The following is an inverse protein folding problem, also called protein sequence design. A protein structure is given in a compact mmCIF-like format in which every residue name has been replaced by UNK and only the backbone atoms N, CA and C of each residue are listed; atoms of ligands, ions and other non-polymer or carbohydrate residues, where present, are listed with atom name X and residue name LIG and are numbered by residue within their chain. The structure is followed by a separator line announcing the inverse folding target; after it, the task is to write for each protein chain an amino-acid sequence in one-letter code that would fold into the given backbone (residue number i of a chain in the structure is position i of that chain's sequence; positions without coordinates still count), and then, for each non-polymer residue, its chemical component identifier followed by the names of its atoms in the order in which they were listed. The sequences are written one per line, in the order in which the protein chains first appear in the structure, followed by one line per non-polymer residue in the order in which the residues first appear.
data_IF_008629662692
#
_entry.id   IF_008629662692
#
_cell.length_a   1.000
_cell.length_b   1.000
_cell.length_c   1.000
_cell.angle_alpha   90.00
_cell.angle_beta   90.00
_cell.angle_gamma   90.00
#
_symmetry.space_group_name_H-M   'P 1'
#
loop_
_entity.id
_entity.type
_entity.pdbx_description
1 polymer ?
#
# COMPACT_ATOMS: atom_id res chain seq x y z
N UNK A 1 -5.06 -21.66 7.19
CA UNK A 1 -5.28 -20.58 5.54
C UNK A 1 -4.44 -19.63 5.45
N UNK A 2 -3.65 -19.63 4.56
CA UNK A 2 -2.38 -18.61 4.46
C UNK A 2 -3.42 -16.71 4.19
N UNK A 3 -3.58 -16.07 4.51
CA UNK A 3 -4.46 -15.01 3.99
C UNK A 3 -3.20 -14.19 3.52
N UNK A 4 -3.59 -14.28 1.75
CA UNK A 4 -3.18 -13.18 0.85
C UNK A 4 -3.98 -11.79 1.04
N UNK A 5 -3.59 -11.24 2.06
CA UNK A 5 -3.57 -9.85 2.30
C UNK A 5 -3.36 -8.72 0.92
N UNK A 6 -2.96 -9.13 -0.51
CA UNK A 6 -3.49 -8.38 -1.11
C UNK A 6 -4.97 -7.74 -1.89
N UNK A 7 -5.76 -9.30 -1.84
CA UNK A 7 -7.21 -9.29 -2.62
C UNK A 7 -7.64 -8.08 -2.60
N UNK A 8 -7.69 -7.53 -1.13
CA UNK A 8 -8.85 -6.29 -1.14
C UNK A 8 -8.87 -5.03 -1.98
N UNK A 9 -7.06 -5.13 -2.14
CA UNK A 9 -6.31 -3.87 -3.36
C UNK A 9 -5.89 -4.09 -4.46
N UNK A 10 -5.97 -5.32 -4.82
CA UNK A 10 -5.30 -6.00 -5.73
C UNK A 10 -5.99 -6.35 -6.84
N UNK A 11 -7.12 -6.53 -6.69
CA UNK A 11 -8.68 -6.45 -7.83
C UNK A 11 -9.86 -5.73 -7.44
N UNK A 12 -9.79 -4.83 -6.59
CA UNK A 12 -11.02 -4.02 -7.01
C UNK A 12 -11.41 -3.46 -8.21
N UNK A 13 -12.57 -3.87 -8.61
CA UNK A 13 -13.33 -2.84 -10.07
C UNK A 13 -13.43 -1.24 -9.72
N UNK A 14 -13.67 -0.84 -10.64
CA UNK A 14 -13.69 0.63 -10.95
C UNK A 14 -15.38 0.77 -10.10
N UNK A 15 -16.49 0.27 -10.02
CA UNK A 15 -17.22 0.21 -9.94
C UNK A 15 -17.21 -0.37 -8.11
N UNK A 16 -16.94 -1.50 -7.93
CA UNK A 16 -16.20 -1.62 -6.25
C UNK A 16 -15.72 -0.58 -5.36
N UNK A 17 -14.67 0.07 -6.07
CA UNK A 17 -13.64 1.02 -6.04
C UNK A 17 -14.94 2.86 -5.78
N UNK A 18 -15.85 2.55 -6.81
CA UNK A 18 -17.17 3.77 -6.80
C UNK A 18 -17.88 3.64 -5.29
N UNK A 19 -18.32 2.12 -5.45
CA UNK A 19 -19.09 1.88 -4.38
C UNK A 19 -18.49 1.77 -2.56
N UNK A 20 -17.32 1.45 -2.73
CA UNK A 20 -16.20 1.68 -1.53
C UNK A 20 -16.38 3.58 -1.16
N UNK A 21 -16.19 4.01 -2.55
CA UNK A 21 -16.46 5.85 -2.00
C UNK A 21 -17.39 5.96 -1.61
N UNK A 22 -18.66 5.68 -2.04
CA UNK A 22 -20.13 6.28 -1.76
C UNK A 22 -20.51 5.65 -0.08
N UNK A 23 -19.88 4.58 0.29
CA UNK A 23 -19.97 4.04 1.59
C UNK A 23 -19.26 4.87 2.44
N UNK A 24 -18.03 5.42 2.23
CA UNK A 24 -17.15 6.10 2.94
C UNK A 24 -18.31 7.49 3.14
N UNK A 25 -18.23 7.94 1.90
CA UNK A 25 -18.86 9.36 1.80
C UNK A 25 -20.36 9.52 2.92
N UNK A 26 -21.50 8.19 2.40
CA UNK A 26 -22.49 8.10 3.57
C UNK A 26 -22.05 7.82 5.25
N UNK A 27 -20.70 7.22 5.68
CA UNK A 27 -20.76 7.24 6.65
C UNK A 27 -20.28 8.53 6.92
N UNK A 28 -19.77 9.54 6.29
CA UNK A 28 -18.92 10.96 6.68
C UNK A 28 -20.27 11.88 6.92
N UNK A 29 -21.68 11.59 7.69
CA UNK A 29 -22.72 12.24 7.24
C UNK A 29 -23.06 13.69 7.46
N UNK A 30 -21.77 14.88 7.64
CA UNK A 30 -21.42 16.12 7.51
C UNK A 30 -20.08 16.78 6.78
N UNK A 31 -20.43 16.17 5.62
CA UNK A 31 -19.62 16.53 4.37
C UNK A 31 -17.85 16.92 4.79
N UNK A 32 -17.76 15.74 6.15
CA UNK A 32 -16.22 15.65 5.78
C UNK A 32 -15.96 15.44 3.91
N UNK A 33 -14.85 15.64 3.55
CA UNK A 33 -13.87 15.21 3.04
C UNK A 33 -14.02 13.86 2.46
N UNK A 34 -14.42 12.95 1.86
CA UNK A 34 -13.72 11.68 1.29
C UNK A 34 -12.51 11.91 0.60
N UNK A 35 -11.52 11.43 1.18
CA UNK A 35 -9.86 11.08 0.73
C UNK A 35 -10.52 10.17 -0.70
N UNK A 36 -9.72 10.61 -1.76
CA UNK A 36 -9.80 9.21 -3.25
C UNK A 36 -8.82 8.41 -2.77
N UNK A 37 -9.68 7.66 -3.60
CA UNK A 37 -9.59 5.99 -4.03
C UNK A 37 -8.50 5.88 -4.46
N UNK A 38 -7.94 5.06 -4.22
CA UNK A 38 -6.95 4.26 -5.45
C UNK A 38 -6.96 2.62 -5.84
N UNK A 39 -6.85 2.10 -6.70
CA UNK A 39 -6.10 0.71 -6.85
C UNK A 39 -5.63 0.40 -8.09
N UNK A 40 -4.85 -0.86 -7.85
CA UNK A 40 -4.16 -1.09 -8.99
C UNK A 40 -5.46 -2.11 -9.97
N UNK A 41 -5.02 -1.88 -11.46
CA UNK A 41 -5.86 -2.60 -12.71
C UNK A 41 -6.24 -3.76 -12.49
N UNK A 42 -5.30 -4.57 -12.56
CA UNK A 42 -4.82 -5.86 -12.50
C UNK A 42 -3.50 -6.52 -11.53
N UNK A 43 -4.05 -7.76 -11.50
CA UNK A 43 -3.05 -8.53 -11.01
C UNK A 43 -1.32 -8.25 -11.00
N UNK A 44 -0.99 -9.06 -12.39
CA UNK A 44 0.08 -8.54 -12.76
C UNK A 44 1.11 -7.16 -12.17
N UNK A 45 0.39 -6.30 -12.99
CA UNK A 45 0.77 -4.61 -12.25
C UNK A 45 0.81 -4.29 -10.88
N UNK A 46 0.07 -5.22 -10.18
CA UNK A 46 0.07 -5.33 -8.58
C UNK A 46 1.38 -6.33 -8.33
N UNK A 47 2.11 -7.11 -8.81
CA UNK A 47 2.71 -7.69 -8.29
C UNK A 47 4.33 -7.22 -8.45
N UNK A 48 3.94 -6.30 -9.91
CA UNK A 48 5.48 -5.81 -10.85
C UNK A 48 5.81 -4.69 -9.48
N UNK A 49 4.44 -3.74 -9.23
CA UNK A 49 5.00 -2.63 -8.76
C UNK A 49 5.19 -2.93 -6.85
N UNK A 50 4.87 -3.79 -6.84
CA UNK A 50 4.88 -4.21 -4.95
C UNK A 50 6.44 -4.93 -5.09
N UNK A 51 6.42 -5.31 -6.03
CA UNK A 51 8.05 -5.92 -5.99
C UNK A 51 8.81 -5.22 -6.59
N UNK A 52 8.63 -3.81 -7.07
CA UNK A 52 9.63 -2.91 -7.55
C UNK A 52 9.82 -2.13 -6.45
N UNK A 53 8.84 -1.67 -5.53
CA UNK A 53 8.66 -0.83 -3.99
C UNK A 53 9.37 -1.76 -3.09
N UNK A 54 9.41 -2.90 -3.09
CA UNK A 54 9.99 -3.71 -2.06
C UNK A 54 11.91 -3.71 -2.47
N UNK A 55 11.25 -3.67 -3.95
CA UNK A 55 13.60 -3.07 -4.30
C UNK A 55 14.10 -2.05 -4.63
N UNK A 56 13.24 -1.31 -4.22
CA UNK A 56 13.55 0.56 -3.83
C UNK A 56 14.39 0.67 -2.90
N UNK A 57 15.14 1.78 -3.13
CA UNK A 57 16.12 1.98 -1.39
C UNK A 57 15.40 1.86 -0.46
N UNK A 58 14.34 2.69 -0.24
CA UNK A 58 13.60 2.95 0.85
C UNK A 58 12.82 1.50 1.26
N UNK A 59 12.78 0.22 0.30
CA UNK A 59 11.58 -0.66 0.50
C UNK A 59 13.06 -1.74 1.15
N UNK A 60 14.59 -1.34 0.85
CA UNK A 60 15.19 -2.54 1.06
C UNK A 60 15.98 -2.01 2.61
N UNK A 61 16.24 -0.75 2.58
CA UNK A 61 16.37 -0.43 3.86
C UNK A 61 15.20 -0.43 5.19
N UNK A 62 13.97 -0.06 4.75
CA UNK A 62 13.00 -0.99 5.69
C UNK A 62 12.89 -2.67 5.51
N UNK A 63 13.30 -3.16 5.31
CA UNK A 63 13.34 -4.50 5.27
C UNK A 63 14.72 -5.15 5.85
N UNK A 64 15.51 -4.21 5.54
CA UNK A 64 17.15 -4.15 6.75
C UNK A 64 16.81 -4.18 7.86
N UNK A 65 15.81 -3.57 8.24
CA UNK A 65 15.76 -2.76 9.85
C UNK A 65 14.58 -3.89 9.88
N UNK A 66 13.75 -4.55 9.19
CA UNK A 66 12.70 -5.45 9.55
C UNK A 66 13.28 -6.96 10.30
N UNK A 67 14.98 -7.33 9.12
CA UNK A 67 15.54 -8.47 9.69
C UNK A 67 16.42 -7.87 10.54
N UNK A 68 16.33 -6.52 11.16
CA UNK A 68 17.95 -6.25 12.42
C UNK A 68 17.15 -6.85 13.47
N UNK A 69 18.66 -7.45 14.36
CA UNK A 69 18.62 -7.46 15.72
C UNK A 69 17.91 -6.81 16.83
N UNK A 70 16.77 -7.27 17.27
CA UNK A 70 16.05 -6.57 18.30
C UNK A 70 15.04 -6.72 17.21
N UNK A 71 14.51 -6.45 16.55
CA UNK A 71 13.19 -6.09 15.68
C UNK A 71 12.40 -7.16 16.19
N UNK A 72 11.45 -7.01 16.85
CA UNK A 72 9.78 -7.66 17.36
C UNK A 72 9.07 -8.70 15.88
N UNK A 73 8.82 -10.32 16.31
CA UNK A 73 7.81 -10.26 15.54
C UNK A 73 6.33 -9.47 15.53
N UNK A 74 5.76 -9.13 14.19
CA UNK A 74 4.41 -8.08 14.35
C UNK A 74 5.05 -7.12 14.10
N UNK A 75 6.53 -6.67 14.22
CA UNK A 75 6.58 -5.03 13.84
C UNK A 75 6.73 -4.87 12.27
N UNK A 76 5.71 -3.42 12.08
CA UNK A 76 5.34 -3.04 11.13
C UNK A 76 5.83 -1.44 10.67
N UNK A 77 6.30 -2.06 9.14
CA UNK A 77 6.85 -0.76 8.52
C UNK A 77 5.77 0.02 7.16
N UNK A 78 5.78 1.14 7.04
CA UNK A 78 5.25 1.67 6.03
C UNK A 78 6.08 1.94 5.06
N UNK A 79 5.89 2.00 3.78
CA UNK A 79 6.85 1.95 2.49
C UNK A 79 6.15 2.88 1.25
N UNK A 80 6.65 4.27 1.49
CA UNK A 80 6.25 5.22 0.11
C UNK A 80 7.06 4.58 -0.65
N UNK A 81 6.90 3.99 -1.97
CA UNK A 81 8.15 3.94 -2.99
C UNK A 81 7.54 4.69 -4.22
N UNK A 82 9.17 4.83 -5.25
CA UNK A 82 8.60 5.68 -6.34
C UNK A 82 8.72 4.04 -7.08
N UNK A 83 7.95 4.18 -8.33
CA UNK A 83 8.22 2.71 -9.26
C UNK A 83 8.22 3.65 -10.67
N UNK A 84 7.83 2.22 -11.64
CA UNK A 84 7.73 2.70 -12.93
C UNK A 84 6.54 2.88 -13.15
N UNK A 85 6.18 3.96 -13.84
CA UNK A 85 4.60 4.56 -14.18
C UNK A 85 3.67 3.24 -14.64
N UNK A 86 2.38 3.41 -14.16
CA UNK A 86 1.87 2.52 -14.48
C UNK A 86 0.05 2.95 -14.58
N UNK A 87 -1.17 2.05 -14.76
CA UNK A 87 -2.29 2.40 -14.93
C UNK A 87 -2.83 2.25 -13.64
N UNK A 88 -3.36 3.13 -12.93
CA UNK A 88 -4.56 2.69 -11.96
C UNK A 88 -6.11 3.78 -11.84
N UNK A 89 -6.62 2.33 -11.27
CA UNK A 89 -8.05 2.75 -10.62
C UNK A 89 -7.70 4.36 -10.33
N UNK A 90 -8.84 5.09 -10.01
CA UNK A 90 -9.03 6.27 -9.53
C UNK A 90 -10.66 6.78 -8.82
N UNK A 91 -10.51 7.20 -8.02
CA UNK A 91 -11.89 7.51 -7.55
C UNK A 91 -11.75 8.98 -6.65
N UNK A 92 -12.00 9.98 -7.14
CA UNK A 92 -11.66 11.71 -6.54
C UNK A 92 -12.83 11.66 -6.07
N UNK A 93 -14.08 11.13 -6.11
CA UNK A 93 -15.18 11.76 -5.86
C UNK A 93 -16.09 10.27 -5.89
N UNK A 94 -17.38 9.91 -5.14
CA UNK A 94 -17.81 8.66 -5.47
C UNK A 94 -19.02 9.12 -6.44
N UNK A 95 -18.87 9.68 -7.42
CA UNK A 95 -19.51 10.20 -8.43
C UNK A 95 -18.94 9.81 -9.84
N UNK A 96 -17.61 9.65 -9.36
CA UNK A 96 -16.35 10.16 -10.76
C UNK A 96 -15.46 8.95 -10.65
N UNK A 97 -15.55 8.08 -11.11
CA UNK A 97 -14.39 7.01 -11.69
C UNK A 97 -13.72 7.39 -12.66
N UNK A 98 -11.90 7.47 -12.88
CA UNK A 98 -11.47 7.32 -13.78
C UNK A 98 -9.88 6.42 -14.13
N UNK A 99 -9.25 6.34 -14.92
CA UNK A 99 -8.03 5.50 -14.82
C UNK A 99 -7.00 6.54 -14.88
N UNK A 100 -5.94 6.48 -14.32
CA UNK A 100 -4.83 7.74 -14.26
C UNK A 100 -3.44 6.97 -13.97
N UNK A 101 -2.58 7.52 -14.87
CA UNK A 101 -1.49 7.16 -14.42
C UNK A 101 -0.40 7.66 -13.39
N UNK A 102 0.21 6.79 -12.39
CA UNK A 102 0.86 6.71 -10.94
C UNK A 102 1.86 6.53 -11.19
N UNK A 103 3.51 6.91 -10.42
CA UNK A 103 4.08 6.50 -10.00
C UNK A 103 4.68 6.36 -8.72
N UNK A 104 3.73 6.51 -7.84
CA UNK A 104 4.01 6.53 -6.30
C UNK A 104 3.28 4.79 -6.05
N UNK A 105 3.32 4.57 -5.20
CA UNK A 105 2.73 3.07 -4.09
C UNK A 105 3.12 3.31 -2.47
N UNK A 106 2.24 3.03 -1.75
CA UNK A 106 2.40 2.44 -0.46
C UNK A 106 1.96 1.07 -0.22
N UNK A 107 3.06 0.91 0.97
CA UNK A 107 3.63 -0.62 1.13
C UNK A 107 2.92 -0.73 2.48
N UNK A 108 2.27 -1.77 3.58
CA UNK A 108 2.47 -2.03 4.87
C UNK A 108 3.21 -3.48 4.64
N UNK A 109 4.00 -3.29 5.41
CA UNK A 109 4.99 -4.73 5.22
C UNK A 109 4.97 -5.24 7.31
N UNK A 110 5.04 -6.67 7.33
CA UNK A 110 5.15 -6.99 8.51
C UNK A 110 6.14 -7.75 8.71
N UNK A 111 7.04 -7.86 10.13
CA UNK A 111 7.59 -9.10 10.03
C UNK A 111 7.16 -10.21 10.63
N UNK A 112 7.31 -11.37 10.13
CA UNK A 112 6.60 -12.65 10.53
C UNK A 112 7.46 -13.75 11.01
N UNK A 113 7.41 -14.45 11.94
CA UNK A 113 8.25 -16.05 12.22
C UNK A 113 6.96 -17.19 11.47
N UNK A 114 7.76 -17.80 10.43
CA UNK A 114 7.54 -19.06 9.72
C UNK A 114 8.89 -20.10 10.42
N UNK A 115 7.98 -20.79 11.35
CA UNK A 115 8.94 -22.09 11.82
C UNK A 115 10.39 -21.60 12.34
N UNK A 116 11.12 -22.92 12.79
CA UNK A 116 12.51 -23.26 13.43
C UNK A 116 13.45 -21.59 13.36
N UNK A 117 13.56 -21.41 12.01
CA UNK A 117 14.67 -20.81 11.70
C UNK A 117 14.30 -19.45 10.53
N UNK A 118 13.44 -18.91 10.16
CA UNK A 118 13.24 -18.32 9.01
C UNK A 118 12.53 -16.87 9.09
N UNK A 119 13.10 -15.78 9.48
CA UNK A 119 12.14 -14.15 9.29
C UNK A 119 11.85 -14.08 7.84
N UNK A 120 10.52 -13.71 7.71
CA UNK A 120 9.64 -13.53 6.72
C UNK A 120 9.23 -12.41 6.80
N UNK A 121 9.03 -11.83 5.91
CA UNK A 121 8.00 -10.38 5.70
C UNK A 121 6.58 -10.91 5.29
N UNK A 122 5.42 -10.33 5.45
CA UNK A 122 4.27 -10.38 5.39
C UNK A 122 3.68 -9.15 4.78
N UNK A 123 2.99 -8.78 3.59
CA UNK A 123 2.47 -7.61 2.76
C UNK A 123 1.27 -7.58 3.52
N UNK A 124 0.93 -6.74 4.25
CA UNK A 124 -0.70 -6.13 4.83
C UNK A 124 -1.48 -5.77 3.57
N UNK A 125 -1.05 -4.85 2.97
CA UNK A 125 -1.50 -3.81 1.81
C UNK A 125 -0.53 -3.87 1.02
N UNK A 126 -0.93 -3.06 -0.08
CA UNK A 126 -0.18 -2.23 -1.21
C UNK A 126 -1.11 -1.77 -2.00
N UNK A 127 -0.90 0.01 -2.10
CA UNK A 127 -2.10 0.70 -3.28
C UNK A 127 -1.50 1.46 -4.25
N UNK A 128 -1.81 2.30 -4.88
CA UNK A 128 -1.23 3.13 -5.24
C UNK A 128 -1.34 4.49 -4.54
N UNK A 129 -0.53 5.49 -4.52
CA UNK A 129 -1.05 6.50 -4.06
C UNK A 129 -0.57 7.97 -5.09
N UNK A 130 -1.41 8.83 -4.88
CA UNK A 130 -1.22 10.17 -5.98
C UNK A 130 -0.10 11.51 -5.58
N UNK A 131 0.18 11.17 -4.22
CA UNK A 131 1.50 11.81 -3.66
C UNK A 131 1.98 11.19 -2.19
N UNK A 132 3.37 11.44 -1.76
CA UNK A 132 4.13 11.10 -1.02
C UNK A 132 3.86 11.83 0.51
N UNK A 133 3.94 10.97 1.43
CA UNK A 133 3.62 11.66 2.79
C UNK A 133 4.42 12.83 2.70
N UNK A 134 5.36 12.40 2.78
CA UNK A 134 6.68 13.62 2.65
C UNK A 134 7.22 14.31 1.64
N UNK A 135 6.32 14.28 0.50
CA UNK A 135 6.45 14.50 -1.02
C UNK A 135 8.12 14.16 -1.16
N UNK A 136 8.30 13.02 -1.10
CA UNK A 136 9.73 12.37 -1.24
C UNK A 136 9.33 10.69 -0.72
N UNK A 137 10.23 9.54 -1.50
CA UNK A 137 10.00 8.24 -1.23
C UNK A 137 10.35 8.50 0.35
N UNK A 138 9.90 7.30 1.14
CA UNK A 138 10.66 7.45 2.53
C UNK A 138 9.77 6.15 3.44
N UNK A 139 10.38 5.59 3.88
CA UNK A 139 9.50 4.40 4.91
C UNK A 139 9.38 4.92 6.51
N UNK A 140 8.23 4.08 7.38
CA UNK A 140 8.08 4.35 8.68
C UNK A 140 7.75 3.47 9.35
N UNK A 141 8.96 3.52 10.53
CA UNK A 141 8.85 2.57 11.62
C UNK A 141 7.59 2.13 12.21
N UNK A 142 7.93 1.43 13.53
CA UNK A 142 6.94 1.36 14.41
C UNK A 142 6.55 2.55 15.27
N UNK A 143 7.25 2.89 15.72
CA UNK A 143 7.74 4.55 16.27
C UNK A 143 7.50 5.41 15.76
N UNK A 144 6.31 5.19 14.85
CA UNK A 144 5.69 6.59 13.57
C UNK A 144 7.40 7.74 13.46
N UNK A 145 8.51 6.92 12.88
CA UNK A 145 9.25 7.64 12.70
C UNK A 145 9.63 7.51 10.97
N UNK A 146 9.92 8.73 9.92
CA UNK A 146 10.09 8.57 9.44
C UNK A 146 11.46 8.35 9.03
N UNK A 147 11.97 7.94 8.11
CA UNK A 147 13.56 7.41 7.21
C UNK A 147 13.89 7.53 6.03
#
# INVERSE_FOLDING_TARGET
MPGHTGEKHVLITGDALLERGQAAYDKTRNGGVVKPMTAFCDTPTAVRVVTEALNAPEGQAALGYLDGYGVFVGARVTIEARVQPFRARFVPHPQSKRTITIDGVLLLVESIWEGEQNYKIHIHTGFPILAFSRGQPAWRDPLDRWH
#
